data_IF_899662194791
#
_entry.id   IF_899662194791
#
_cell.length_a   1.000
_cell.length_b   1.000
_cell.length_c   1.000
_cell.angle_alpha   90.00
_cell.angle_beta   90.00
_cell.angle_gamma   90.00
#
_symmetry.space_group_name_H-M   'P 1'
#
loop_
_entity.id
_entity.type
_entity.pdbx_description
1 polymer ?
#
# COMPACT_ATOMS: atom_id res chain seq x y z
N UNK A 1 31.47 -1.86 6.14
CA UNK A 1 30.01 -2.04 5.84
C UNK A 1 29.23 -2.47 7.21
N UNK A 2 28.70 -1.35 8.24
CA UNK A 2 28.67 -2.42 9.73
C UNK A 2 27.55 -3.04 9.45
N UNK A 3 27.68 -4.18 10.33
CA UNK A 3 26.90 -5.18 11.23
C UNK A 3 25.38 -3.99 11.69
N UNK A 4 25.84 -3.47 12.72
CA UNK A 4 24.91 -1.94 13.10
C UNK A 4 24.16 -1.48 11.86
N UNK A 5 24.54 -1.10 10.84
CA UNK A 5 23.30 -0.21 10.14
C UNK A 5 22.95 -1.36 9.31
N UNK A 6 23.00 -2.83 9.10
CA UNK A 6 22.23 -3.34 8.60
C UNK A 6 21.35 -3.97 9.47
N UNK A 7 21.65 -4.25 11.14
CA UNK A 7 20.41 -3.88 11.99
C UNK A 7 19.81 -3.05 11.91
N UNK A 8 19.81 -2.02 12.21
CA UNK A 8 18.92 -0.58 12.01
C UNK A 8 18.14 -0.66 10.69
N UNK A 9 18.81 -0.98 9.80
CA UNK A 9 17.96 -1.00 8.52
C UNK A 9 16.42 -2.30 8.33
N UNK A 10 17.16 -3.28 8.91
CA UNK A 10 16.03 -4.16 9.36
C UNK A 10 15.20 -4.00 10.15
N UNK A 11 15.24 -3.18 11.42
CA UNK A 11 14.11 -2.95 12.45
C UNK A 11 13.28 -2.05 11.78
N UNK A 12 14.01 -1.00 11.25
CA UNK A 12 13.43 0.37 10.46
C UNK A 12 11.89 -0.77 9.44
N UNK A 13 12.53 -1.65 8.35
CA UNK A 13 12.06 -2.25 7.28
C UNK A 13 11.13 -2.81 7.86
N UNK A 14 11.29 -3.57 9.06
CA UNK A 14 10.30 -4.39 9.56
C UNK A 14 9.07 -3.24 10.81
N UNK A 15 9.03 -2.37 11.09
CA UNK A 15 8.22 -1.05 11.55
C UNK A 15 7.56 -0.49 10.23
N UNK A 16 8.01 0.18 9.25
CA UNK A 16 7.31 1.01 8.30
C UNK A 16 7.83 0.69 7.02
N UNK A 17 7.43 -1.13 7.20
CA UNK A 17 7.96 -1.85 5.83
C UNK A 17 9.23 -1.09 4.70
N UNK A 18 9.37 -1.92 3.73
CA UNK A 18 10.35 -1.45 3.01
C UNK A 18 10.20 -1.02 1.82
N UNK A 19 10.63 0.71 1.24
CA UNK A 19 10.57 1.09 0.18
C UNK A 19 10.78 0.49 -0.87
N UNK A 20 10.00 0.68 -2.32
CA UNK A 20 10.75 0.38 -3.21
C UNK A 20 11.57 1.54 -3.82
N UNK A 21 12.78 1.19 -4.22
CA UNK A 21 13.69 2.01 -4.98
C UNK A 21 13.74 2.45 -6.78
N UNK A 22 12.91 1.02 -6.94
CA UNK A 22 12.94 0.92 -8.29
C UNK A 22 11.58 0.78 -9.33
N UNK A 23 11.14 1.71 -10.02
CA UNK A 23 9.82 1.75 -10.89
C UNK A 23 10.04 0.15 -11.70
N UNK A 24 9.13 -0.51 -11.67
CA UNK A 24 8.67 -2.02 -12.48
C UNK A 24 7.51 -2.11 -13.08
N UNK A 25 7.29 -3.21 -13.83
CA UNK A 25 6.19 -3.16 -14.32
C UNK A 25 4.69 -3.46 -13.09
N UNK A 26 4.75 -3.54 -11.79
CA UNK A 26 3.97 -4.09 -10.57
C UNK A 26 3.47 -2.85 -10.24
N UNK A 27 4.70 -1.84 -10.29
CA UNK A 27 4.25 -0.16 -9.77
C UNK A 27 3.10 0.58 -10.77
N UNK A 28 3.75 0.54 -12.20
CA UNK A 28 2.93 1.08 -13.73
C UNK A 28 1.86 0.49 -13.59
N UNK A 29 1.45 -0.59 -13.59
CA UNK A 29 0.04 -1.51 -13.58
C UNK A 29 -0.51 -0.90 -12.52
N UNK A 30 -0.28 -0.85 -10.63
CA UNK A 30 -0.92 0.00 -9.94
C UNK A 30 -1.25 1.31 -9.84
N UNK A 31 -0.25 2.09 -10.56
CA UNK A 31 -0.37 3.78 -11.06
C UNK A 31 -1.68 3.76 -12.32
N UNK A 32 -1.96 2.79 -12.90
CA UNK A 32 -3.05 2.52 -13.83
C UNK A 32 -4.33 2.60 -13.26
N UNK A 33 -4.21 1.47 -12.00
CA UNK A 33 -5.69 1.13 -11.73
C UNK A 33 -6.02 2.56 -10.43
N UNK A 34 -4.79 2.85 -10.26
CA UNK A 34 -5.48 4.64 -9.08
C UNK A 34 -6.02 5.37 -10.50
N UNK A 35 -5.33 5.55 -11.25
CA UNK A 35 -5.95 6.67 -12.41
C UNK A 35 -6.92 6.26 -12.96
N UNK A 36 -7.28 4.76 -13.01
CA UNK A 36 -8.92 4.85 -13.48
C UNK A 36 -9.88 4.91 -12.36
N UNK A 37 -9.49 4.32 -10.98
CA UNK A 37 -10.37 4.53 -10.11
C UNK A 37 -10.67 5.61 -9.94
N UNK A 38 -9.56 6.83 -9.51
CA UNK A 38 -9.70 8.43 -9.16
C UNK A 38 -10.82 9.19 -10.31
N UNK A 39 -10.85 8.35 -11.45
CA UNK A 39 -11.36 9.22 -12.71
C UNK A 39 -11.08 10.81 -12.86
N UNK A 40 -12.47 11.82 -12.36
CA UNK A 40 -12.32 12.84 -12.62
C UNK A 40 -11.61 13.86 -11.04
N UNK A 41 -11.57 12.69 -9.91
CA UNK A 41 -10.83 13.39 -8.98
C UNK A 41 -9.17 13.49 -8.91
N UNK A 42 -8.66 13.02 -9.91
CA UNK A 42 -7.29 13.57 -9.97
C UNK A 42 -7.06 14.73 -10.58
N UNK A 43 -8.45 15.37 -10.91
CA UNK A 43 -7.96 16.57 -11.61
C UNK A 43 -7.84 17.63 -9.99
N UNK A 44 -8.32 17.40 -8.95
CA UNK A 44 -8.39 17.67 -7.64
C UNK A 44 -7.11 17.65 -6.69
N UNK A 45 -6.99 17.69 -5.30
CA UNK A 45 -6.21 17.37 -4.40
C UNK A 45 -5.61 16.58 -4.03
N UNK A 46 -4.65 15.48 -4.51
CA UNK A 46 -4.69 14.04 -4.05
C UNK A 46 -4.02 13.91 -2.82
N UNK A 47 -3.84 13.09 -1.77
CA UNK A 47 -2.94 12.89 -0.37
C UNK A 47 -2.75 11.42 -1.15
N UNK A 48 -1.10 10.82 -0.77
CA UNK A 48 -0.57 9.91 -0.70
C UNK A 48 -0.39 9.51 1.22
N UNK A 49 -1.25 8.94 1.92
CA UNK A 49 -0.99 8.75 2.97
C UNK A 49 0.56 7.59 3.19
N UNK A 50 1.22 7.33 3.59
CA UNK A 50 2.72 7.12 3.57
C UNK A 50 2.99 6.54 2.18
N UNK A 51 3.88 8.32 2.12
CA UNK A 51 4.37 8.00 0.45
C UNK A 51 5.95 7.18 0.78
N UNK A 52 6.10 7.21 1.96
CA UNK A 52 7.65 6.09 1.82
C UNK A 52 8.77 7.44 1.24
N UNK A 53 8.86 7.15 0.44
CA UNK A 53 10.33 8.13 -0.63
C UNK A 53 9.87 8.96 -1.76
N UNK A 54 8.56 8.64 -1.68
CA UNK A 54 8.06 9.60 -2.55
C UNK A 54 7.54 8.87 -4.31
N UNK A 55 8.16 7.63 -4.69
CA UNK A 55 7.92 7.15 -5.96
C UNK A 55 6.59 7.30 -6.32
N UNK A 56 5.47 6.91 -5.82
CA UNK A 56 3.94 7.27 -6.32
C UNK A 56 3.43 8.79 -6.23
N UNK A 57 4.38 9.80 -5.54
CA UNK A 57 3.96 10.92 -5.17
C UNK A 57 4.06 11.41 -7.01
N UNK A 58 6.13 10.95 -7.39
CA UNK A 58 6.29 11.55 -8.05
C UNK A 58 5.98 10.81 -9.76
N UNK A 59 5.62 9.74 -9.82
CA UNK A 59 4.81 9.31 -10.59
C UNK A 59 3.19 9.66 -10.93
N UNK A 60 2.44 9.79 -10.08
CA UNK A 60 1.19 10.58 -10.17
C UNK A 60 1.35 11.85 -10.48
N UNK A 61 2.23 12.72 -10.10
CA UNK A 61 2.58 14.09 -9.96
C UNK A 61 2.06 14.87 -11.52
N UNK A 62 2.31 13.95 -12.76
CA UNK A 62 1.95 14.57 -13.99
C UNK A 62 0.47 14.63 -14.20
N UNK A 63 -0.34 13.12 -13.37
CA UNK A 63 -1.85 12.88 -13.97
C UNK A 63 -2.18 13.96 -12.96
N UNK A 64 -2.30 14.73 -11.86
CA UNK A 64 -3.18 15.45 -10.82
C UNK A 64 -2.30 16.49 -10.72
N UNK A 65 -3.30 17.50 -10.37
CA UNK A 65 -3.50 19.18 -10.59
C UNK A 65 -2.45 19.35 -9.01
N UNK A 66 -3.27 18.83 -8.00
CA UNK A 66 -1.95 18.53 -6.82
C UNK A 66 -1.79 17.89 -5.81
N UNK A 67 -0.48 17.14 -5.93
CA UNK A 67 -0.23 16.06 -4.47
C UNK A 67 0.40 16.22 -3.95
N UNK A 68 -0.10 16.02 -1.96
CA UNK A 68 0.09 15.99 -1.42
C UNK A 68 0.89 14.49 -0.69
N UNK A 69 1.83 14.25 -0.33
CA UNK A 69 2.80 12.90 0.42
C UNK A 69 2.58 12.94 1.94
N UNK A 70 2.76 12.29 2.68
CA UNK A 70 2.50 11.68 3.97
C UNK A 70 3.56 10.49 4.20
N UNK A 71 4.45 10.76 5.29
CA UNK A 71 5.33 10.05 5.54
C UNK A 71 5.66 9.85 6.97
N UNK A 72 5.64 9.42 8.22
CA UNK A 72 6.22 9.46 8.96
C UNK A 72 7.16 9.12 9.28
N UNK A 73 8.02 8.71 8.62
CA UNK A 73 9.19 8.34 8.95
C UNK A 73 10.00 9.69 8.41
N UNK A 74 11.03 10.20 9.16
CA UNK A 74 11.20 11.87 9.16
C UNK A 74 12.76 11.90 7.53
N UNK A 75 13.50 10.72 7.70
CA UNK A 75 14.35 10.50 7.20
C UNK A 75 13.91 9.68 5.37
N UNK A 76 12.53 9.43 5.56
CA UNK A 76 12.28 8.43 4.10
C UNK A 76 11.49 10.15 3.36
N UNK A 77 10.99 11.11 4.54
CA UNK A 77 10.09 12.38 3.98
C UNK A 77 11.29 13.44 3.33
N UNK A 78 12.44 12.95 4.33
CA UNK A 78 13.54 13.97 3.36
C UNK A 78 14.01 12.99 1.87
N UNK A 79 14.07 12.28 1.87
CA UNK A 79 14.02 11.44 0.99
C UNK A 79 12.79 11.46 -0.36
N UNK A 80 11.90 11.45 -0.19
CA UNK A 80 10.76 11.76 -1.05
C UNK A 80 10.76 13.33 -1.04
N UNK A 81 11.09 13.97 -0.53
CA UNK A 81 10.95 15.45 -0.85
C UNK A 81 12.16 15.68 -2.04
N UNK A 82 13.73 15.56 -1.44
CA UNK A 82 14.43 15.04 -2.86
C UNK A 82 14.06 14.45 -4.18
N UNK A 83 13.40 13.64 -3.68
CA UNK A 83 12.76 12.80 -5.03
C UNK A 83 12.10 14.29 -6.00
N UNK A 84 10.97 14.41 -5.13
CA UNK A 84 9.59 15.33 -5.44
C UNK A 84 9.79 16.70 -6.01
N UNK A 85 11.45 17.28 -5.53
CA UNK A 85 11.95 18.69 -4.99
C UNK A 85 11.67 19.57 -6.14
N UNK A 86 11.68 19.17 -7.69
CA UNK A 86 11.25 20.13 -8.85
C UNK A 86 9.90 19.96 -9.05
N UNK A 87 8.90 18.88 -8.57
CA UNK A 87 7.59 19.03 -9.17
C UNK A 87 6.60 20.08 -8.17
N UNK A 88 6.52 20.91 -9.39
CA UNK A 88 5.76 22.18 -8.69
C UNK A 88 4.37 22.14 -7.84
N UNK A 89 3.34 20.93 -8.48
CA UNK A 89 2.27 20.18 -7.51
C UNK A 89 2.64 19.38 -6.66
N UNK A 90 3.71 18.83 -6.07
CA UNK A 90 3.90 17.42 -5.00
C UNK A 90 4.61 18.34 -3.77
N UNK A 91 3.98 18.18 -2.88
CA UNK A 91 4.61 18.44 -1.48
C UNK A 91 4.90 17.42 -0.73
N UNK A 92 5.50 17.32 0.12
CA UNK A 92 6.14 16.35 1.23
C UNK A 92 5.43 16.65 2.36
N UNK A 93 5.07 15.89 3.91
CA UNK A 93 4.66 16.59 5.22
C UNK A 93 5.02 15.08 6.21
N UNK A 94 5.56 15.57 6.99
CA UNK A 94 5.87 14.47 8.04
C UNK A 94 4.51 14.23 8.92
N UNK A 95 4.07 13.25 8.90
CA UNK A 95 2.86 13.31 9.95
C UNK A 95 2.67 11.71 10.06
N UNK A 96 1.57 11.54 11.26
CA UNK A 96 1.01 10.45 10.95
C UNK A 96 -0.58 9.87 10.54
N UNK A 97 -0.45 8.96 9.90
CA UNK A 97 -1.89 8.75 8.91
C UNK A 97 -3.13 8.42 10.15
N UNK A 98 -2.83 7.69 11.36
CA UNK A 98 -4.25 8.17 12.49
C UNK A 98 -4.57 9.39 12.74
N UNK A 99 -3.73 10.48 12.51
CA UNK A 99 -4.12 11.62 13.23
C UNK A 99 -3.59 12.86 11.92
N UNK A 100 -4.14 13.45 10.74
CA UNK A 100 -3.97 13.17 9.56
C UNK A 100 -4.04 15.20 10.30
N UNK A 101 -3.31 15.84 9.80
CA UNK A 101 -3.12 17.41 10.07
C UNK A 101 -3.77 18.37 9.19
N UNK A 102 -5.17 18.20 8.58
CA UNK A 102 -5.73 18.34 7.45
C UNK A 102 -6.88 18.65 8.20
N UNK A 103 -7.73 19.90 7.04
CA UNK A 103 -9.48 19.62 7.31
C UNK A 103 -10.69 18.66 6.85
N UNK A 104 -11.63 18.47 7.45
CA UNK A 104 -12.79 17.83 6.99
C UNK A 104 -13.00 17.86 5.46
N UNK A 105 -12.62 17.24 4.15
CA UNK A 105 -13.22 17.63 3.26
C UNK A 105 -12.14 18.38 2.48
N UNK A 106 -11.07 18.31 2.78
CA UNK A 106 -10.30 18.44 1.71
C UNK A 106 -9.26 17.87 0.53
N UNK A 107 -9.02 16.42 0.40
CA UNK A 107 -8.77 15.75 -0.84
C UNK A 107 -10.24 15.32 -1.48
N UNK A 108 -9.98 14.80 -2.80
CA UNK A 108 -9.98 14.55 -3.93
C UNK A 108 -10.56 13.42 -3.76
N UNK A 109 -8.99 12.66 -3.68
CA UNK A 109 -8.50 11.22 -3.77
C UNK A 109 -7.34 11.60 -2.72
N UNK A 110 -7.91 10.05 -1.93
CA UNK A 110 -7.00 9.62 -1.07
C UNK A 110 -6.06 8.27 -1.61
N UNK A 111 -4.63 7.95 -1.70
CA UNK A 111 -3.97 6.94 -1.98
C UNK A 111 -3.35 6.55 -0.46
N UNK A 112 -3.63 5.12 -0.33
CA UNK A 112 -2.97 4.41 0.44
C UNK A 112 -2.38 2.97 0.26
N UNK A 113 -1.36 2.76 0.23
CA UNK A 113 -0.70 1.74 -0.97
C UNK A 113 0.20 1.08 0.50
N UNK A 114 -0.07 -0.53 1.29
CA UNK A 114 0.64 -1.29 1.52
C UNK A 114 1.31 0.21 2.79
N UNK A 115 0.14 0.86 3.81
CA UNK A 115 0.40 1.66 4.56
C UNK A 115 -0.24 0.80 6.08
N UNK A 116 -1.56 0.02 5.61
CA UNK A 116 -2.24 -0.04 7.19
C UNK A 116 -1.87 -1.11 7.69
N UNK A 117 -1.15 -1.65 7.38
CA UNK A 117 -1.01 -3.57 7.47
C UNK A 117 0.23 -2.69 8.97
N UNK A 118 1.27 -1.70 8.83
CA UNK A 118 1.95 -1.27 9.73
C UNK A 118 1.62 -0.18 10.10
N UNK A 119 0.86 0.54 10.57
CA UNK A 119 0.35 1.87 11.40
C UNK A 119 -0.40 0.87 12.78
N UNK A 120 -0.26 1.66 13.84
CA UNK A 120 -0.97 1.41 15.00
C UNK A 120 -1.72 0.67 15.07
N UNK A 121 -2.72 1.60 14.38
CA UNK A 121 -4.64 1.73 14.73
C UNK A 121 -4.66 1.81 13.13
N UNK A 122 -5.14 0.64 12.53
CA UNK A 122 -5.71 0.81 10.84
C UNK A 122 -7.50 1.00 10.65
N UNK A 123 -7.80 1.15 11.63
CA UNK A 123 -9.23 1.67 12.11
C UNK A 123 -8.91 3.28 11.78
N UNK A 124 -8.51 3.54 12.76
CA UNK A 124 -8.51 5.21 13.44
C UNK A 124 -7.81 5.72 11.54
N UNK A 125 -6.82 5.29 11.25
CA UNK A 125 -6.36 5.91 9.93
C UNK A 125 -7.22 5.88 8.64
N UNK A 126 -8.45 5.12 8.73
CA UNK A 126 -9.29 4.81 7.73
C UNK A 126 -10.20 5.88 7.89
N UNK A 127 -10.80 6.05 9.33
CA UNK A 127 -11.77 6.66 9.69
C UNK A 127 -11.19 8.37 9.64
N UNK A 128 -9.69 8.58 9.72
CA UNK A 128 -8.95 10.09 9.48
C UNK A 128 -8.95 10.03 7.93
N UNK A 129 -8.96 8.98 6.99
CA UNK A 129 -8.92 9.00 5.80
C UNK A 129 -10.24 9.43 5.06
N UNK A 130 -10.84 8.64 5.84
CA UNK A 130 -12.62 9.12 5.41
C UNK A 130 -13.23 10.89 6.07
N UNK A 131 -12.54 11.28 7.15
CA UNK A 131 -12.67 12.48 7.20
C UNK A 131 -12.18 13.69 6.65
N UNK A 132 -11.24 13.20 6.31
CA UNK A 132 -10.16 14.38 5.59
C UNK A 132 -10.71 14.40 3.86
N UNK A 133 -11.41 13.28 3.77
CA UNK A 133 -11.87 13.01 2.33
C UNK A 133 -13.17 13.89 1.89
N UNK A 134 -13.42 14.59 0.89
CA UNK A 134 -14.70 15.33 0.57
C UNK A 134 -16.08 14.47 0.28
N UNK A 135 -17.14 14.60 0.19
CA UNK A 135 -18.12 14.31 -0.04
C UNK A 135 -18.09 13.81 -1.67
N UNK A 136 -18.42 12.98 -2.29
CA UNK A 136 -17.46 12.61 -3.57
C UNK A 136 -16.47 12.05 -4.16
N UNK A 137 -15.59 12.04 -2.66
CA UNK A 137 -14.16 11.95 -3.14
C UNK A 137 -13.88 10.51 -3.45
N UNK A 138 -12.79 9.99 -3.43
CA UNK A 138 -12.16 8.66 -3.18
C UNK A 138 -11.12 8.06 -2.67
N UNK A 139 -11.35 7.21 -1.77
CA UNK A 139 -9.68 6.50 -1.24
C UNK A 139 -9.74 5.23 -1.45
N UNK A 140 -8.42 5.27 -2.57
CA UNK A 140 -7.87 3.81 -3.18
C UNK A 140 -6.98 3.03 -2.11
N UNK A 141 -7.09 1.90 -1.94
CA UNK A 141 -6.61 0.98 -1.01
C UNK A 141 -5.72 -0.36 -1.01
N UNK A 142 -4.70 -0.19 -1.14
CA UNK A 142 -3.71 -1.70 -1.20
C UNK A 142 -3.19 -2.53 0.25
N UNK A 143 -3.47 -3.46 0.28
CA UNK A 143 -2.98 -3.93 1.39
C UNK A 143 -2.74 -5.31 1.28
N UNK A 144 -1.93 -6.33 2.36
CA UNK A 144 -1.43 -7.83 1.77
C UNK A 144 -2.94 -8.50 2.24
N UNK A 145 -3.06 -9.28 1.17
CA UNK A 145 -4.20 -10.43 1.06
C UNK A 145 -3.76 -11.40 2.29
N UNK A 146 -4.25 -11.90 2.76
CA UNK A 146 -4.29 -12.70 4.32
C UNK A 146 -4.18 -14.27 3.32
N UNK A 147 -5.54 -14.06 2.02
CA UNK A 147 -5.25 -15.50 1.31
C UNK A 147 -4.41 -15.62 0.85
N UNK A 148 -3.23 -15.26 0.18
CA UNK A 148 -1.69 -15.14 -0.58
C UNK A 148 -0.70 -15.96 0.55
N UNK A 149 -0.66 -17.02 -0.67
CA UNK A 149 0.25 -18.02 -0.19
C UNK A 149 1.70 -17.43 0.70
N UNK A 150 2.02 -16.47 0.72
CA UNK A 150 3.50 -16.21 0.92
C UNK A 150 3.52 -15.24 2.13
N UNK A 151 4.25 -15.10 2.94
CA UNK A 151 4.02 -13.81 4.02
C UNK A 151 5.07 -13.18 2.74
N UNK A 152 5.07 -11.85 2.47
CA UNK A 152 6.15 -10.96 2.11
C UNK A 152 6.75 -10.27 2.60
N UNK A 153 6.49 -9.88 3.75
CA UNK A 153 7.24 -8.93 4.64
C UNK A 153 7.92 -9.98 5.90
N UNK A 154 8.38 -10.93 5.29
CA UNK A 154 9.22 -11.99 6.45
C UNK A 154 8.76 -11.96 7.55
N UNK A 155 9.27 -12.86 8.36
CA UNK A 155 9.23 -13.79 10.06
C UNK A 155 10.04 -13.90 10.61
N UNK A 156 9.74 -13.35 12.04
CA UNK A 156 10.77 -13.43 13.00
C UNK A 156 11.05 -15.09 13.33
N UNK A 157 12.14 -15.39 13.31
CA UNK A 157 12.29 -17.02 13.77
C UNK A 157 13.56 -16.75 15.06
N UNK A 158 13.03 -17.49 16.11
CA UNK A 158 14.25 -17.33 17.32
C UNK A 158 14.95 -16.39 17.24
N UNK A 159 14.25 -15.23 17.40
CA UNK A 159 14.60 -13.77 17.74
C UNK A 159 15.45 -13.31 16.80
N UNK A 160 15.35 -13.99 15.83
CA UNK A 160 16.28 -13.18 14.24
C UNK A 160 14.96 -12.74 12.97
N UNK A 161 15.71 -11.80 12.29
CA UNK A 161 14.32 -11.42 11.63
C UNK A 161 14.87 -12.10 10.00
N UNK A 162 14.03 -13.03 9.05
CA UNK A 162 14.07 -13.38 7.99
C UNK A 162 13.09 -12.36 7.61
N UNK A 163 14.09 -11.99 6.30
CA UNK A 163 13.29 -11.12 5.13
C UNK A 163 13.01 -12.50 4.11
N UNK A 164 11.95 -12.24 3.41
CA UNK A 164 11.78 -13.18 1.83
C UNK A 164 10.32 -13.46 2.19
N UNK A 165 10.10 -14.18 0.80
CA UNK A 165 8.53 -14.45 0.71
C UNK A 165 8.85 -16.27 1.70
N UNK A 166 8.17 -16.31 2.70
CA UNK A 166 7.79 -17.53 3.29
C UNK A 166 6.30 -17.82 3.59
N UNK A 167 6.72 -19.24 2.72
CA UNK A 167 5.57 -19.86 2.30
C UNK A 167 4.21 -20.52 3.74
N UNK A 168 2.98 -20.14 3.28
CA UNK A 168 1.68 -20.68 3.93
C UNK A 168 1.79 -19.80 5.62
N UNK A 169 2.70 -19.17 5.77
CA UNK A 169 2.33 -18.29 7.11
C UNK A 169 0.92 -17.49 7.34
N UNK A 170 0.69 -17.35 6.55
CA UNK A 170 -0.24 -16.13 6.23
C UNK A 170 -1.99 -16.91 6.63
N UNK A 171 -1.50 -18.72 6.27
CA UNK A 171 -2.91 -19.66 6.49
C UNK A 171 -2.53 -20.16 7.98
N UNK A 172 -1.64 -19.98 9.10
CA UNK A 172 -1.57 -20.25 10.15
C UNK A 172 -2.56 -19.38 11.35
N UNK A 173 -3.32 -19.75 11.93
CA UNK A 173 -4.18 -19.08 13.09
C UNK A 173 -3.60 -18.07 13.73
N UNK A 174 -3.91 -17.00 13.76
CA UNK A 174 -3.88 -15.30 14.23
C UNK A 174 -2.51 -15.37 15.52
N UNK A 175 -3.11 -15.93 16.53
CA UNK A 175 -2.05 -16.22 17.61
C UNK A 175 -0.78 -16.41 17.53
N UNK A 176 -0.76 -17.90 16.10
CA UNK A 176 0.79 -17.99 15.90
C UNK A 176 1.36 -17.37 14.93
N UNK A 177 0.55 -16.84 13.87
CA UNK A 177 0.76 -15.70 12.64
C UNK A 177 1.44 -13.97 13.96
N UNK A 178 0.78 -14.28 14.71
CA UNK A 178 1.26 -12.64 15.42
C UNK A 178 2.66 -13.00 16.01
N UNK A 179 3.13 -14.16 16.16
CA UNK A 179 4.06 -14.37 17.03
C UNK A 179 5.18 -14.28 15.75
N UNK A 180 5.52 -14.49 14.66
CA UNK A 180 5.92 -14.89 13.74
C UNK A 180 6.25 -13.68 12.92
N UNK A 181 5.07 -12.85 12.43
CA UNK A 181 5.14 -11.48 11.86
C UNK A 181 4.30 -10.38 12.57
N UNK A 182 4.84 -9.62 13.55
CA UNK A 182 4.21 -9.07 15.08
C UNK A 182 4.16 -8.01 14.00
N UNK A 183 4.87 -7.23 13.16
CA UNK A 183 5.40 -6.06 12.70
C UNK A 183 4.21 -5.76 11.38
N UNK A 184 3.47 -6.78 10.93
CA UNK A 184 2.73 -6.54 9.65
C UNK A 184 1.74 -7.44 10.03
N UNK A 185 0.26 -6.79 9.40
CA UNK A 185 -1.25 -7.44 9.31
C UNK A 185 -1.16 -7.59 7.99
N UNK A 186 -2.01 -9.00 8.00
CA UNK A 186 -2.66 -9.49 6.84
C UNK A 186 -4.40 -9.23 6.64
N UNK A 187 -5.46 -8.76 5.61
CA UNK A 187 -6.33 -8.87 5.69
C UNK A 187 -7.12 -9.70 5.15
N UNK A 188 -8.04 -10.35 5.87
CA UNK A 188 -9.48 -11.20 4.85
C UNK A 188 -10.24 -10.18 4.38
N UNK A 189 -11.08 -10.82 3.64
CA UNK A 189 -12.14 -8.97 3.24
C UNK A 189 -13.09 -8.61 4.22
N UNK A 190 -13.81 -9.97 5.13
CA UNK A 190 -14.33 -9.70 6.24
C UNK A 190 -13.60 -8.40 7.13
N UNK A 191 -12.30 -8.60 7.85
CA UNK A 191 -10.91 -7.62 8.40
C UNK A 191 -11.24 -6.23 7.43
N UNK A 192 -10.89 -6.34 6.21
CA UNK A 192 -11.52 -4.94 5.30
C UNK A 192 -12.84 -4.31 5.28
N UNK A 193 -13.58 -5.57 5.09
CA UNK A 193 -14.94 -4.74 5.74
C UNK A 193 -15.56 -4.17 6.82
N UNK A 194 -14.75 -4.25 8.20
CA UNK A 194 -15.07 -4.47 9.63
C UNK A 194 -13.88 -2.62 9.20
N UNK A 195 -12.61 -2.23 9.01
CA UNK A 195 -12.46 -1.24 8.76
C UNK A 195 -13.12 0.33 8.19
N UNK A 196 -14.27 0.04 7.01
CA UNK A 196 -15.27 0.64 7.21
C UNK A 196 -16.62 0.78 7.22
N UNK A 197 -16.88 -0.13 8.18
CA UNK A 197 -18.29 -0.26 9.14
C UNK A 197 -18.53 1.37 10.25
N UNK A 198 -19.37 1.76 9.74
CA UNK A 198 -20.00 2.75 10.43
C UNK A 198 -19.34 4.14 9.84
N UNK A 199 -18.95 4.15 8.30
CA UNK A 199 -18.25 5.19 8.00
C UNK A 199 -19.42 5.55 6.88
N UNK A 200 -19.03 7.18 6.11
CA UNK A 200 -20.19 7.00 5.29
C UNK A 200 -19.50 6.90 4.00
N UNK A 201 -19.50 5.78 3.66
CA UNK A 201 -18.79 5.45 2.51
C UNK A 201 -19.29 4.18 1.29
N UNK A 202 -19.33 4.39 0.04
CA UNK A 202 -19.81 3.11 -0.61
C UNK A 202 -18.90 2.73 -1.66
N UNK A 203 -18.39 1.23 -1.45
CA UNK A 203 -17.32 0.81 -2.06
C UNK A 203 -17.76 0.41 -3.60
N UNK A 204 -16.62 1.11 -4.52
CA UNK A 204 -16.89 0.97 -5.89
C UNK A 204 -15.87 0.21 -6.75
N UNK A 205 -15.03 -0.36 -5.94
CA UNK A 205 -14.42 -1.82 -6.43
C UNK A 205 -13.86 -2.21 -4.97
N UNK A 206 -13.93 -3.71 -4.96
CA UNK A 206 -13.63 -4.50 -4.25
C UNK A 206 -13.03 -5.84 -4.61
N UNK A 207 -11.67 -5.65 -5.07
CA UNK A 207 -10.72 -6.85 -5.18
C UNK A 207 -9.96 -7.36 -4.78
N UNK A 208 -9.43 -8.52 -5.11
CA UNK A 208 -7.81 -8.93 -4.71
C UNK A 208 -7.24 -8.93 -6.00
N UNK A 209 -6.10 -8.74 -6.12
CA UNK A 209 -5.05 -8.49 -7.48
C UNK A 209 -4.07 -9.20 -7.07
N UNK A 210 -3.15 -10.30 -8.37
CA UNK A 210 -2.05 -10.83 -8.23
C UNK A 210 -0.87 -9.54 -9.02
N UNK A 211 0.17 -9.92 -8.41
CA UNK A 211 1.53 -9.36 -8.69
C UNK A 211 2.30 -9.13 -10.09
N UNK A 212 2.60 -8.41 -10.68
CA UNK A 212 3.76 -8.45 -11.39
C UNK A 212 4.69 -9.37 -12.30
N UNK A 213 5.00 -10.11 -11.01
CA UNK A 213 6.29 -10.90 -10.95
C UNK A 213 7.54 -10.53 -11.92
N UNK A 214 7.98 -9.52 -12.17
CA UNK A 214 8.79 -8.79 -12.53
C UNK A 214 10.41 -9.48 -12.29
N UNK A 215 10.66 -10.27 -11.05
CA UNK A 215 11.78 -11.29 -10.49
C UNK A 215 11.84 -12.37 -11.65
N UNK A 216 10.71 -12.97 -11.90
CA UNK A 216 10.32 -14.18 -12.61
C UNK A 216 10.60 -13.99 -13.97
N UNK A 217 10.28 -12.91 -14.79
CA UNK A 217 9.98 -12.44 -15.57
C UNK A 217 11.57 -12.52 -16.26
N UNK A 218 12.16 -11.57 -14.79
CA UNK A 218 13.32 -11.57 -15.45
C UNK A 218 14.77 -12.79 -15.52
N UNK A 219 14.32 -13.45 -14.93
CA UNK A 219 14.89 -14.60 -14.50
C UNK A 219 14.69 -15.50 -15.80
N UNK A 220 12.83 -15.42 -16.05
CA UNK A 220 12.64 -16.44 -17.37
C UNK A 220 11.69 -15.81 -17.90
N UNK A 221 11.74 -15.37 -18.96
CA UNK A 221 11.08 -14.47 -19.90
C UNK A 221 9.47 -14.54 -20.41
N UNK A 222 9.64 -16.07 -21.34
CA UNK A 222 8.43 -16.31 -21.60
C UNK A 222 7.79 -17.27 -20.58
N UNK A 223 8.33 -17.51 -19.53
CA UNK A 223 7.50 -18.65 -18.60
C UNK A 223 6.93 -17.86 -17.86
N UNK A 224 7.72 -16.42 -17.23
CA UNK A 224 6.90 -15.41 -15.88
C UNK A 224 6.27 -14.88 -17.29
N UNK A 225 5.99 -14.64 -18.51
CA UNK A 225 4.92 -13.66 -18.99
C UNK A 225 3.48 -14.37 -19.26
N UNK A 226 3.90 -15.26 -19.34
CA UNK A 226 2.71 -16.65 -19.47
C UNK A 226 2.13 -17.25 -18.07
N UNK A 227 2.69 -16.89 -16.88
CA UNK A 227 2.74 -17.06 -15.22
C UNK A 227 1.69 -15.79 -15.15
N UNK A 228 2.36 -14.65 -15.51
CA UNK A 228 1.67 -13.42 -15.34
C UNK A 228 0.25 -13.28 -15.56
N UNK A 229 -0.01 -13.82 -16.70
CA UNK A 229 -0.92 -13.75 -17.85
C UNK A 229 -1.97 -14.31 -17.38
N UNK A 230 -1.48 -15.54 -17.14
CA UNK A 230 -2.70 -16.88 -16.28
C UNK A 230 -3.30 -16.30 -14.90
N UNK A 231 -2.07 -15.80 -13.74
CA UNK A 231 -2.46 -15.25 -12.83
C UNK A 231 -2.82 -13.96 -12.70
N UNK A 232 -3.01 -13.21 -13.31
CA UNK A 232 -3.77 -11.75 -13.91
C UNK A 232 -5.22 -12.11 -13.89
N UNK A 233 -5.31 -13.08 -14.81
CA UNK A 233 -6.17 -13.64 -15.92
C UNK A 233 -7.84 -13.99 -14.55
N UNK A 234 -6.51 -14.66 -13.20
CA UNK A 234 -7.69 -15.51 -12.40
C UNK A 234 -8.42 -14.13 -11.56
N UNK A 235 -7.69 -13.05 -11.63
CA UNK A 235 -8.48 -11.98 -10.78
C UNK A 235 -9.97 -11.74 -11.27
N UNK A 236 -10.54 -12.57 -12.13
CA UNK A 236 -12.03 -12.61 -12.69
C UNK A 236 -12.79 -13.21 -12.12
N UNK A 237 -12.18 -14.60 -11.46
CA UNK A 237 -12.85 -15.34 -11.32
C UNK A 237 -13.34 -15.75 -9.74
N UNK A 238 -13.37 -16.78 -8.64
CA UNK A 238 -13.13 -16.85 -7.64
C UNK A 238 -12.06 -17.32 -6.89
N UNK A 239 -11.11 -17.68 -7.89
CA UNK A 239 -9.65 -17.59 -7.88
C UNK A 239 -8.31 -16.31 -7.27
N UNK A 240 -9.57 -15.34 -7.09
CA UNK A 240 -8.69 -14.39 -6.94
C UNK A 240 -8.44 -14.09 -5.72
N UNK A 241 -9.07 -14.94 -4.70
CA UNK A 241 -8.63 -14.78 -3.46
C UNK A 241 -7.22 -15.53 -3.14
N UNK A 242 -6.76 -15.69 -3.78
CA UNK A 242 -5.25 -16.37 -3.81
C UNK A 242 -4.27 -15.17 -3.87
N UNK A 243 -4.77 -13.67 -4.92
CA UNK A 243 -4.03 -12.77 -5.11
C UNK A 243 -3.49 -12.31 -3.74
N UNK A 244 -1.96 -11.25 -4.39
CA UNK A 244 -1.37 -10.61 -3.71
C UNK A 244 -1.77 -10.09 -2.49
N UNK A 245 -2.71 -8.62 -3.08
CA UNK A 245 -2.88 -7.88 -2.15
C UNK A 245 -4.35 -7.50 -2.84
N UNK A 246 -4.79 -6.89 -1.81
CA UNK A 246 -6.44 -6.39 -1.76
C UNK A 246 -6.60 -5.03 -2.52
N UNK A 247 -7.49 -4.70 -3.58
CA UNK A 247 -7.60 -3.00 -3.73
C UNK A 247 -8.96 -2.84 -3.52
N UNK A 248 -9.03 -1.76 -3.18
CA UNK A 248 -10.35 -1.23 -2.65
C UNK A 248 -10.45 0.18 -3.28
N UNK A 249 -11.61 0.44 -3.23
CA UNK A 249 -11.95 1.80 -4.14
C UNK A 249 -13.23 2.44 -2.79
N UNK A 250 -13.38 3.23 -1.95
CA UNK A 250 -14.54 3.50 -1.22
C UNK A 250 -14.38 5.15 -1.42
N UNK A 251 -15.85 5.19 -1.88
CA UNK A 251 -16.13 6.72 -2.37
C UNK A 251 -17.39 7.67 -1.33
N UNK A 252 -17.00 8.18 -0.81
CA UNK A 252 -17.81 8.58 0.31
C UNK A 252 -18.91 9.61 -0.12
N UNK A 253 -19.94 9.39 0.49
CA UNK A 253 -21.43 9.40 0.41
C UNK A 253 -21.65 11.17 0.73
#
# INVERSE_FOLDING_TARGET
>A
MDTENAGRNLEKAARCGEPSYVWRDGQERRLQMILEAAGERAQGVVLENGCGIGMYVEHLSPHVRKILGLELDFERAIQARQVCGELQNAHILSAIGEQLPFQTGTFDLILSHEVLEHVQDDRKAVVEMARVLRPGGRMVIFVPNRGYPFETHGIYWRGNYHFGNIPLVNYLPRCLRRRLAPHVRVYSYHDMEKLFTGLPVRFIHQKVIFGAYDNIIRRWPRLGKVLRKVLQGMERTPMQFLGLSHFWVAEKV
#
